data_IF_501173586215
#
_entry.id   IF_501173586215
#
_cell.length_a   1.000
_cell.length_b   1.000
_cell.length_c   1.000
_cell.angle_alpha   90.00
_cell.angle_beta   90.00
_cell.angle_gamma   90.00
#
_symmetry.space_group_name_H-M   'P 1'
#
loop_
_entity.id
_entity.type
_entity.pdbx_description
1 polymer ?
#
# COMPACT_ATOMS: atom_id res chain seq x y z
N UNK A 1 19.13 13.65 14.37
CA UNK A 1 17.93 12.90 14.04
C UNK A 1 16.81 14.24 15.12
N UNK A 2 15.65 14.22 14.81
CA UNK A 2 14.71 15.10 15.66
C UNK A 2 14.12 14.17 16.53
N UNK A 3 13.45 14.64 17.53
CA UNK A 3 12.46 14.08 18.23
C UNK A 3 11.80 12.93 18.04
N UNK A 4 10.84 13.28 16.66
CA UNK A 4 9.89 12.29 16.32
C UNK A 4 10.23 11.38 15.44
N UNK A 5 11.96 11.51 14.97
CA UNK A 5 12.22 10.67 13.67
C UNK A 5 12.78 9.33 15.26
N UNK A 6 13.74 10.18 16.17
CA UNK A 6 13.63 9.03 17.35
C UNK A 6 12.48 8.30 17.89
N UNK A 7 11.33 8.90 17.99
CA UNK A 7 10.35 8.62 18.80
C UNK A 7 10.09 7.47 17.47
N UNK A 8 10.13 7.59 16.55
CA UNK A 8 9.49 6.72 15.55
C UNK A 8 10.23 5.60 15.41
N UNK A 9 11.69 5.97 15.47
CA UNK A 9 12.68 4.38 15.16
C UNK A 9 12.48 3.62 16.68
N UNK A 10 12.07 4.11 17.88
CA UNK A 10 11.36 3.28 19.26
C UNK A 10 10.40 2.60 19.37
N UNK A 11 9.60 2.38 17.93
CA UNK A 11 8.42 1.74 17.20
C UNK A 11 6.71 3.05 17.77
N UNK A 12 6.87 4.14 18.29
CA UNK A 12 6.07 5.22 18.69
C UNK A 12 5.31 5.37 17.20
N UNK A 13 4.25 4.73 16.77
CA UNK A 13 3.17 4.76 15.51
C UNK A 13 2.78 6.15 14.91
N UNK A 14 2.36 6.79 16.23
CA UNK A 14 2.11 8.43 15.77
C UNK A 14 3.37 9.49 15.20
N UNK A 15 4.15 9.02 16.25
CA UNK A 15 6.21 9.98 15.47
C UNK A 15 6.10 9.30 14.30
N UNK A 16 5.73 8.07 14.47
CA UNK A 16 6.34 7.43 12.44
C UNK A 16 5.06 8.18 11.61
N UNK A 17 4.22 8.15 11.76
CA UNK A 17 3.39 8.53 10.67
C UNK A 17 3.37 10.51 10.75
N UNK A 18 3.98 11.01 12.32
CA UNK A 18 4.23 12.60 12.02
C UNK A 18 5.45 12.29 11.16
N UNK A 19 6.60 11.81 11.17
CA UNK A 19 7.36 11.54 9.92
C UNK A 19 6.82 11.55 8.74
N UNK A 20 6.28 10.42 8.50
CA UNK A 20 5.47 10.43 6.79
C UNK A 20 4.91 11.55 6.58
N UNK A 21 4.52 12.42 7.07
CA UNK A 21 4.07 13.67 6.35
C UNK A 21 4.34 14.33 5.69
N UNK A 22 5.95 14.51 6.46
CA UNK A 22 6.72 15.43 5.80
C UNK A 22 7.02 15.13 4.57
N UNK A 23 7.03 16.01 3.56
CA UNK A 23 7.11 16.15 2.47
C UNK A 23 8.73 15.83 1.83
N UNK A 24 9.54 15.64 2.64
CA UNK A 24 11.18 15.01 2.75
C UNK A 24 11.15 13.96 3.73
N UNK A 25 11.35 12.84 3.67
CA UNK A 25 11.91 11.80 4.59
C UNK A 25 12.65 11.15 4.24
N UNK A 26 14.16 11.12 5.04
CA UNK A 26 15.27 10.47 4.60
C UNK A 26 15.03 8.43 4.26
N UNK A 27 15.97 8.08 3.26
CA UNK A 27 15.85 6.84 3.20
C UNK A 27 15.60 6.04 3.88
N UNK A 28 16.92 6.46 4.88
CA UNK A 28 17.19 5.41 5.76
C UNK A 28 16.00 5.45 6.70
N UNK A 29 15.58 6.87 7.44
CA UNK A 29 14.57 6.66 8.19
C UNK A 29 13.41 5.89 7.48
N UNK A 30 12.92 6.56 6.37
CA UNK A 30 11.46 5.14 5.99
C UNK A 30 11.66 4.13 5.87
N UNK A 31 13.05 3.43 5.66
CA UNK A 31 13.63 1.70 5.39
C UNK A 31 13.32 1.47 6.70
N UNK A 32 13.50 2.12 7.87
CA UNK A 32 13.55 1.71 9.29
C UNK A 32 11.71 1.86 9.68
N UNK A 33 10.95 2.44 9.14
CA UNK A 33 10.17 2.02 9.33
C UNK A 33 9.10 1.58 8.72
N UNK A 34 9.50 0.47 7.74
CA UNK A 34 8.90 -0.45 6.63
C UNK A 34 9.15 -1.94 7.43
N UNK A 35 8.49 -2.13 8.83
CA UNK A 35 9.28 -3.37 9.86
C UNK A 35 7.62 -4.22 9.25
N UNK A 36 7.50 -5.42 9.34
CA UNK A 36 6.69 -6.36 9.24
C UNK A 36 5.28 -6.52 10.02
N UNK A 37 5.42 -5.70 11.30
CA UNK A 37 4.92 -5.32 12.16
C UNK A 37 4.50 -4.11 12.68
N UNK A 38 4.47 -3.29 11.37
CA UNK A 38 4.41 -1.69 11.40
C UNK A 38 2.65 -1.35 11.62
N UNK A 39 2.30 -0.30 12.51
CA UNK A 39 1.31 0.00 12.54
C UNK A 39 0.81 0.48 11.32
N UNK A 40 -0.95 -0.10 11.62
CA UNK A 40 -1.47 -0.05 9.62
C UNK A 40 -1.28 1.67 9.30
N UNK A 41 -1.49 2.45 10.02
CA UNK A 41 -1.37 4.00 9.66
C UNK A 41 0.20 4.49 9.47
N UNK A 42 1.18 3.78 9.44
CA UNK A 42 2.53 3.81 9.13
C UNK A 42 2.73 3.51 7.69
N UNK A 43 2.37 2.35 7.49
CA UNK A 43 1.79 1.56 6.27
C UNK A 43 0.96 2.50 4.99
N UNK A 44 -0.43 3.34 5.61
CA UNK A 44 -0.68 4.19 4.88
C UNK A 44 -0.18 5.60 4.72
N UNK A 45 0.22 6.19 5.57
CA UNK A 45 1.31 7.01 5.15
C UNK A 45 2.16 6.84 4.44
N UNK A 46 3.65 5.30 4.50
CA UNK A 46 4.24 5.25 3.26
C UNK A 46 3.24 5.41 1.80
N UNK A 47 2.17 4.49 1.72
CA UNK A 47 1.73 4.33 0.81
C UNK A 47 0.84 5.65 -0.03
N UNK A 48 0.87 6.81 0.89
CA UNK A 48 0.11 8.18 0.87
C UNK A 48 1.75 9.18 0.04
N UNK A 49 2.72 8.33 0.09
CA UNK A 49 3.72 9.63 -0.20
C UNK A 49 3.81 9.30 -2.10
N UNK A 50 4.40 10.41 -2.38
CA UNK A 50 3.94 11.01 -4.16
C UNK A 50 4.96 9.81 -4.49
N UNK A 51 6.24 9.81 -4.09
CA UNK A 51 7.47 8.99 -4.14
C UNK A 51 7.04 7.52 -3.75
N UNK A 52 6.19 7.25 -3.97
CA UNK A 52 6.00 5.98 -3.28
C UNK A 52 6.97 5.10 -4.50
N UNK A 53 7.48 3.71 -4.29
CA UNK A 53 8.26 3.00 -4.67
C UNK A 53 7.59 1.45 -5.14
N UNK A 54 7.49 0.74 -6.50
CA UNK A 54 7.08 -0.35 -6.52
C UNK A 54 7.62 -1.42 -5.13
N UNK A 55 8.60 -1.43 -4.93
CA UNK A 55 9.09 -1.98 -3.65
C UNK A 55 8.60 -1.77 -2.23
N UNK A 56 8.03 -0.25 -1.95
CA UNK A 56 7.29 0.16 -1.16
C UNK A 56 5.78 -0.18 -1.06
N UNK A 57 5.27 -0.30 -2.14
CA UNK A 57 3.95 -1.35 -2.67
C UNK A 57 3.79 -2.76 -2.08
N UNK A 58 5.18 -3.23 -2.18
CA UNK A 58 5.29 -4.52 -2.44
C UNK A 58 5.39 -5.22 -0.68
N UNK A 59 6.17 -4.48 -0.05
CA UNK A 59 6.52 -4.68 1.37
C UNK A 59 4.56 -3.85 1.32
N UNK A 60 3.88 -3.05 1.39
CA UNK A 60 2.51 -2.54 1.84
C UNK A 60 1.56 -3.72 1.96
N UNK A 61 1.72 -4.40 0.73
CA UNK A 61 1.09 -5.57 0.13
C UNK A 61 1.14 -7.12 1.26
N UNK A 62 2.19 -6.92 1.86
CA UNK A 62 2.16 -8.24 2.65
C UNK A 62 1.63 -7.89 3.86
N UNK A 63 1.01 -7.09 4.54
CA UNK A 63 0.20 -7.40 5.55
C UNK A 63 -1.51 -6.99 4.99
N UNK A 64 -2.24 -8.23 5.98
CA UNK A 64 -3.63 -8.56 5.83
C UNK A 64 -4.67 -7.86 6.55
N UNK A 65 -4.91 -6.78 5.67
CA UNK A 65 -5.65 -5.66 5.75
C UNK A 65 -6.29 -5.04 4.83
N UNK A 66 -7.14 -5.16 4.64
CA UNK A 66 -8.28 -4.56 3.58
C UNK A 66 -8.21 -3.28 3.38
N UNK A 67 -7.95 -2.35 4.05
CA UNK A 67 -7.69 -1.43 3.97
C UNK A 67 -6.69 -0.75 3.20
N UNK A 68 -5.49 -1.14 3.67
CA UNK A 68 -3.95 -1.48 3.32
C UNK A 68 -4.27 -1.75 1.71
N UNK A 69 -4.66 -3.06 1.55
CA UNK A 69 -4.36 -3.48 0.17
C UNK A 69 -5.21 -2.94 -0.95
N UNK A 70 -6.83 -2.30 -0.34
CA UNK A 70 -7.54 -1.51 -1.33
C UNK A 70 -6.59 -0.36 -1.81
N UNK A 71 -5.57 0.49 -0.92
CA UNK A 71 -4.59 1.64 -1.05
C UNK A 71 -3.37 1.07 -2.05
N UNK A 72 -2.89 -0.32 -1.88
CA UNK A 72 -2.44 -0.94 -2.91
C UNK A 72 -2.96 -1.18 -4.45
N UNK A 73 -4.01 -1.54 -4.08
CA UNK A 73 -4.72 -1.75 -5.72
C UNK A 73 -4.92 -0.31 -6.08
N UNK A 74 -5.12 0.86 -5.36
CA UNK A 74 -5.74 2.15 -5.95
C UNK A 74 -4.10 2.71 -6.64
N UNK A 75 -2.93 2.65 -6.48
CA UNK A 75 -2.27 3.08 -6.49
C UNK A 75 -1.36 2.71 -7.97
N UNK A 76 -1.38 3.58 -9.23
CA UNK A 76 -0.86 3.88 -10.39
C UNK A 76 -0.02 2.78 -10.63
N UNK A 77 1.03 2.56 -9.60
CA UNK A 77 2.26 2.04 -9.58
C UNK A 77 2.21 0.80 -9.59
N UNK A 78 1.27 -0.17 -8.97
CA UNK A 78 1.11 -0.88 -8.50
C UNK A 78 0.80 -2.03 -9.98
N UNK A 79 1.32 -3.16 -9.71
CA UNK A 79 1.78 -4.02 -11.58
C UNK A 79 0.77 -5.08 -11.03
N UNK A 80 -0.14 -4.88 -12.35
CA UNK A 80 -1.10 -5.81 -12.49
C UNK A 80 -1.30 -7.20 -11.91
N UNK A 81 -0.22 -8.14 -12.25
CA UNK A 81 -0.01 -9.44 -11.11
C UNK A 81 -0.40 -9.81 -9.58
N UNK A 82 0.36 -8.02 -8.82
CA UNK A 82 0.27 -7.90 -7.85
C UNK A 82 -1.61 -7.85 -7.52
N UNK A 83 -1.91 -6.62 -8.15
CA UNK A 83 -4.06 -6.94 -8.20
C UNK A 83 -4.43 -8.33 -7.95
N UNK A 84 -3.57 -9.38 -8.95
CA UNK A 84 -4.30 -10.56 -9.40
C UNK A 84 -4.41 -11.17 -8.10
N UNK A 85 -2.83 -11.33 -7.08
CA UNK A 85 -2.76 -11.99 -6.14
C UNK A 85 -3.87 -11.03 -5.00
N UNK A 86 -3.66 -10.02 -4.75
CA UNK A 86 -4.63 -9.70 -3.72
C UNK A 86 -6.44 -9.86 -3.91
N UNK A 87 -6.82 -10.10 -5.29
CA UNK A 87 -7.89 -10.54 -5.38
C UNK A 87 -7.90 -12.22 -4.79
N UNK A 88 -7.03 -12.64 -4.49
CA UNK A 88 -7.47 -14.10 -4.85
C UNK A 88 -7.53 -14.40 -3.48
N UNK A 89 -6.49 -13.51 -2.64
CA UNK A 89 -6.30 -13.24 -0.94
C UNK A 89 -7.83 -12.80 -0.51
N UNK A 90 -8.50 -11.78 -1.21
CA UNK A 90 -9.95 -11.57 -0.49
C UNK A 90 -11.35 -12.13 -1.00
N UNK A 91 -10.98 -13.17 -1.77
CA UNK A 91 -11.86 -14.17 -2.37
C UNK A 91 -12.60 -14.89 -1.61
N UNK A 92 -13.59 -15.10 -1.18
CA UNK A 92 -13.66 -16.49 0.15
C UNK A 92 -13.72 -16.04 1.27
N UNK A 93 -13.40 -14.59 1.68
CA UNK A 93 -13.64 -13.83 2.71
C UNK A 93 -15.14 -13.25 2.94
N UNK A 94 -15.61 -13.32 3.83
CA UNK A 94 -17.00 -13.03 3.68
C UNK A 94 -17.53 -11.49 3.86
N UNK A 95 -16.79 -11.06 4.91
CA UNK A 95 -16.29 -9.66 5.63
C UNK A 95 -16.87 -8.62 4.37
N UNK A 96 -17.72 -7.76 4.54
CA UNK A 96 -17.95 -6.72 3.52
C UNK A 96 -16.44 -6.05 2.78
N UNK A 97 -15.91 -5.74 3.70
CA UNK A 97 -14.54 -4.75 3.22
C UNK A 97 -14.08 -5.53 2.52
N UNK A 98 -13.76 -7.16 2.44
CA UNK A 98 -13.14 -8.08 1.61
C UNK A 98 -13.68 -7.87 0.20
N UNK A 99 -15.01 -8.36 0.33
CA UNK A 99 -15.84 -8.54 -0.85
C UNK A 99 -16.11 -7.30 -1.47
N UNK A 100 -16.07 -6.19 -0.99
CA UNK A 100 -15.05 -4.79 -1.63
C UNK A 100 -14.27 -4.68 -2.32
N UNK A 101 -12.88 -5.21 -1.49
CA UNK A 101 -12.17 -5.08 -2.06
C UNK A 101 -11.89 -6.16 -3.54
N UNK A 102 -11.88 -7.46 -3.05
CA UNK A 102 -12.21 -8.02 -4.83
C UNK A 102 -12.64 -7.75 -5.63
N UNK A 103 -13.75 -7.39 -5.26
CA UNK A 103 -14.78 -6.74 -6.53
C UNK A 103 -13.50 -5.29 -7.04
N UNK A 104 -13.17 -4.57 -6.16
CA UNK A 104 -12.30 -3.00 -6.74
C UNK A 104 -11.37 -3.86 -7.78
N UNK A 105 -10.68 -5.01 -6.75
CA UNK A 105 -9.57 -5.95 -7.97
C UNK A 105 -9.92 -6.33 -9.23
N UNK A 106 -11.24 -6.43 -9.45
CA UNK A 106 -11.74 -7.12 -10.57
C UNK A 106 -11.97 -6.11 -11.47
N UNK A 107 -12.79 -4.67 -10.75
CA UNK A 107 -12.68 -3.57 -11.90
C UNK A 107 -11.45 -3.06 -12.46
N UNK A 108 -10.56 -2.96 -11.55
CA UNK A 108 -8.99 -2.71 -11.96
C UNK A 108 -8.42 -3.13 -13.38
N UNK A 109 -7.84 -4.84 -13.19
CA UNK A 109 -8.13 -5.76 -13.79
C UNK A 109 -8.69 -5.70 -15.20
N UNK A 110 -9.85 -4.98 -15.60
CA UNK A 110 -11.11 -5.35 -16.72
C UNK A 110 -10.64 -3.71 -17.21
N UNK A 111 -10.58 -2.69 -16.60
CA UNK A 111 -10.13 -1.37 -16.99
C UNK A 111 -8.98 -1.53 -17.84
N UNK A 112 -8.00 -2.19 -17.01
CA UNK A 112 -6.48 -2.41 -17.89
C UNK A 112 -6.63 -3.55 -18.90
N UNK A 113 -7.35 -4.20 -19.06
CA UNK A 113 -7.41 -5.38 -20.30
C UNK A 113 -8.20 -4.67 -21.58
N UNK A 114 -9.13 -3.75 -21.19
CA UNK A 114 -9.68 -2.75 -22.09
C UNK A 114 -8.60 -1.61 -22.86
N UNK A 115 -8.02 -1.08 -22.00
CA UNK A 115 -7.05 -0.03 -22.14
C UNK A 115 -5.80 -0.55 -22.89
N UNK A 116 -5.28 -2.26 -22.51
CA UNK A 116 -4.05 -2.69 -23.39
C UNK A 116 -5.23 -3.21 -25.07
N UNK A 117 -6.42 -3.55 -25.29
CA UNK A 117 -6.77 -3.89 -26.14
C UNK A 117 -7.74 -3.07 -27.30
N UNK A 118 -7.49 -1.57 -26.87
CA UNK A 118 -7.86 -0.24 -27.59
C UNK A 118 -6.65 -0.01 -29.09
N UNK A 119 -5.72 -1.17 -29.18
CA UNK A 119 -4.79 -0.52 -29.97
C UNK A 119 -4.44 -1.71 -30.88
N UNK A 120 -5.59 -2.56 -31.35
CA UNK A 120 -5.97 -3.53 -32.49
C UNK A 120 -7.52 -3.11 -33.37
N UNK A 121 -7.34 -2.29 -34.03
CA UNK A 121 -8.06 -1.66 -35.29
C UNK A 121 -7.55 -0.61 -36.12
#
# INVERSE_FOLDING_TARGET
MDEFETKALQGDWLAAVTVLSRISVRPDVLEALMTPDAHKEVVLGVLSRPDVTPGQIAWAATFDNAQVLGRVVSNPKTPLPLVREIRERAEGRPEDIWVHLAAYCGRVLDRAAKESGLHGG
#
